data_IF_856081265457
#
_entry.id   IF_856081265457
#
_cell.length_a   1.000
_cell.length_b   1.000
_cell.length_c   1.000
_cell.angle_alpha   90.00
_cell.angle_beta   90.00
_cell.angle_gamma   90.00
#
_symmetry.space_group_name_H-M   'P 1'
#
loop_
_entity.id
_entity.type
_entity.pdbx_description
1 polymer ?
#
# COMPACT_ATOMS: atom_id res chain seq x y z
N UNK A 1 -5.21 -22.78 -8.97
CA UNK A 1 -4.42 -22.05 -9.20
C UNK A 1 -3.58 -21.72 -8.83
N UNK A 2 -1.93 -21.25 -9.27
CA UNK A 2 -1.08 -20.64 -8.69
C UNK A 2 -0.22 -19.31 -9.48
N UNK A 3 -0.57 -18.17 -8.81
CA UNK A 3 0.25 -16.76 -9.10
C UNK A 3 1.56 -16.61 -8.53
N UNK A 4 1.88 -16.14 -9.34
CA UNK A 4 3.24 -15.36 -8.67
C UNK A 4 3.71 -13.95 -8.83
N UNK A 5 4.03 -13.04 -7.73
CA UNK A 5 4.40 -11.72 -7.79
C UNK A 5 5.76 -11.28 -7.38
N UNK A 6 5.92 -10.39 -7.74
CA UNK A 6 7.24 -9.32 -7.33
C UNK A 6 7.02 -8.69 -5.91
N UNK A 7 8.28 -8.23 -5.13
CA UNK A 7 8.16 -7.75 -4.41
C UNK A 7 7.30 -6.23 -4.49
N UNK A 8 7.65 -5.60 -5.71
CA UNK A 8 6.78 -4.44 -5.98
C UNK A 8 5.70 -4.46 -5.74
N UNK A 9 4.95 -5.85 -6.20
CA UNK A 9 3.57 -5.81 -6.26
C UNK A 9 2.68 -6.23 -4.85
N UNK A 10 3.75 -6.93 -3.99
CA UNK A 10 3.08 -7.20 -2.66
C UNK A 10 3.57 -5.99 -1.88
N UNK A 11 4.73 -5.13 -2.13
CA UNK A 11 4.78 -4.18 -1.12
C UNK A 11 3.61 -2.57 -1.79
N UNK A 12 3.06 -2.65 -3.01
CA UNK A 12 2.25 -2.03 -3.15
C UNK A 12 1.01 -2.26 -2.68
N UNK A 13 0.45 -3.65 -3.05
CA UNK A 13 -0.67 -4.20 -2.37
C UNK A 13 -0.69 -3.96 -0.54
N UNK A 14 0.25 -4.13 -0.57
CA UNK A 14 0.47 -4.07 1.28
C UNK A 14 0.02 -2.53 1.22
N UNK A 15 0.58 -1.80 1.05
CA UNK A 15 0.48 -0.16 1.15
C UNK A 15 -1.35 -0.04 0.78
N UNK A 16 -1.60 -0.73 0.14
CA UNK A 16 -3.65 -0.71 -0.07
C UNK A 16 -4.10 -1.04 0.81
N UNK A 17 -3.48 -1.93 1.68
CA UNK A 17 -4.12 -2.82 2.69
C UNK A 17 -3.88 -1.89 3.81
N UNK A 18 -3.21 -1.54 4.38
CA UNK A 18 -2.40 -0.86 5.35
C UNK A 18 -3.28 0.57 5.39
N UNK A 19 -3.30 1.44 4.45
CA UNK A 19 -4.58 2.55 3.74
C UNK A 19 -5.59 2.29 4.46
N UNK A 20 -6.43 1.06 4.63
CA UNK A 20 -7.78 1.31 4.68
C UNK A 20 -7.92 0.50 5.96
N UNK A 21 -6.65 0.72 6.94
CA UNK A 21 -6.43 0.53 8.85
C UNK A 21 -6.54 -0.84 9.10
N UNK A 22 -6.23 -1.88 8.09
CA UNK A 22 -6.14 -3.36 8.42
C UNK A 22 -4.91 -3.85 8.96
N UNK A 23 -3.59 -3.18 7.90
CA UNK A 23 -2.18 -3.32 8.61
C UNK A 23 -2.19 -5.07 8.68
N UNK A 24 -0.49 -5.30 7.63
CA UNK A 24 -0.13 -6.40 7.58
C UNK A 24 1.11 -6.74 7.51
N UNK A 25 2.03 -7.60 7.60
CA UNK A 25 3.91 -7.77 6.90
C UNK A 25 3.33 -7.99 5.19
N UNK A 26 4.66 -8.00 4.87
CA UNK A 26 4.59 -7.76 3.36
C UNK A 26 4.15 -9.48 3.11
N UNK A 27 4.68 -10.32 3.54
CA UNK A 27 3.94 -12.02 2.85
C UNK A 27 2.29 -12.25 2.87
N UNK A 28 2.08 -11.72 3.78
CA UNK A 28 0.26 -11.51 3.60
C UNK A 28 -0.35 -10.89 2.38
N UNK A 29 0.20 -9.81 2.09
CA UNK A 29 -0.16 -9.10 1.03
C UNK A 29 0.07 -9.68 -0.76
N UNK A 30 0.95 -10.60 -0.79
CA UNK A 30 0.94 -11.72 -1.90
C UNK A 30 -0.89 -11.88 -1.85
N UNK A 31 -1.33 -12.43 -1.12
CA UNK A 31 -2.96 -12.29 -1.19
C UNK A 31 -3.96 -11.22 -2.21
N UNK A 32 -3.62 -10.31 -1.86
CA UNK A 32 -4.40 -9.01 -2.49
C UNK A 32 -3.38 -9.11 -3.97
N UNK A 33 -2.18 -9.04 -4.09
CA UNK A 33 -1.66 -8.77 -5.30
C UNK A 33 -2.18 -10.03 -6.31
N UNK A 34 -1.69 -10.93 -5.45
CA UNK A 34 -2.36 -12.21 -6.70
C UNK A 34 -4.15 -11.99 -6.86
N UNK A 35 -4.33 -11.77 -6.02
CA UNK A 35 -6.11 -11.95 -6.60
C UNK A 35 -6.37 -10.37 -7.82
N UNK A 36 -5.96 -9.28 -7.51
CA UNK A 36 -5.80 -8.30 -8.30
C UNK A 36 -5.02 -9.05 -10.23
N UNK A 37 -3.77 -9.51 -10.29
CA UNK A 37 -3.55 -10.11 -11.06
C UNK A 37 -4.53 -10.92 -11.90
N UNK A 38 -5.11 -11.94 -10.92
CA UNK A 38 -5.96 -12.76 -11.51
C UNK A 38 -7.69 -11.65 -12.11
N UNK A 39 -7.62 -11.01 -11.46
CA UNK A 39 -9.07 -9.56 -11.73
C UNK A 39 -8.40 -9.58 -12.80
N UNK A 40 -7.26 -8.72 -12.53
CA UNK A 40 -7.04 -8.22 -14.44
C UNK A 40 -6.71 -8.82 -15.87
N UNK A 41 -6.77 -10.56 -15.38
CA UNK A 41 -6.40 -11.48 -16.32
C UNK A 41 -8.10 -12.15 -16.38
N UNK A 42 -8.41 -11.32 -15.86
CA UNK A 42 -10.35 -12.07 -15.96
C UNK A 42 -10.67 -12.93 -15.29
N UNK A 43 -9.69 -13.85 -14.69
CA UNK A 43 -9.52 -15.09 -14.49
C UNK A 43 -10.62 -15.00 -12.95
N UNK A 44 -10.70 -14.02 -11.92
CA UNK A 44 -11.51 -13.92 -11.27
C UNK A 44 -12.80 -12.69 -11.65
N UNK A 45 -13.78 -13.07 -11.89
CA UNK A 45 -15.07 -12.53 -12.25
C UNK A 45 -15.38 -10.78 -11.75
N UNK A 46 -16.25 -10.03 -12.24
CA UNK A 46 -16.39 -9.01 -11.06
C UNK A 46 -17.64 -8.82 -10.19
N UNK A 47 -18.34 -10.12 -10.63
CA UNK A 47 -19.49 -10.35 -9.45
C UNK A 47 -19.03 -11.50 -8.58
N UNK A 48 -17.40 -11.88 -8.50
CA UNK A 48 -17.27 -12.83 -8.07
C UNK A 48 -16.46 -12.44 -6.50
N UNK A 49 -16.78 -13.14 -5.34
CA UNK A 49 -16.38 -12.83 -3.80
C UNK A 49 -15.29 -13.47 -3.51
N UNK A 50 -14.16 -12.54 -3.08
CA UNK A 50 -12.54 -13.21 -3.08
C UNK A 50 -12.22 -12.86 -1.33
N UNK A 51 -11.84 -13.88 -0.53
CA UNK A 51 -11.56 -13.94 0.66
C UNK A 51 -10.13 -13.88 0.83
N UNK A 52 -9.26 -12.91 1.14
CA UNK A 52 -7.85 -12.63 0.94
C UNK A 52 -7.68 -13.12 2.59
N UNK A 53 -6.60 -13.88 2.77
CA UNK A 53 -5.97 -14.73 3.98
C UNK A 53 -4.89 -13.28 4.56
N UNK A 54 -4.48 -12.86 5.57
CA UNK A 54 -3.49 -12.23 5.93
C UNK A 54 -3.16 -12.96 7.44
N UNK A 55 -1.81 -13.65 7.59
CA UNK A 55 -1.46 -14.59 8.50
C UNK A 55 -0.79 -13.76 9.18
N UNK A 56 -0.47 -12.77 8.87
CA UNK A 56 0.90 -11.57 9.79
C UNK A 56 0.51 -10.14 9.93
N UNK A 57 0.24 -9.84 11.51
CA UNK A 57 0.29 -8.92 11.35
C UNK A 57 1.39 -7.47 10.66
N UNK A 58 0.69 -6.21 10.72
CA UNK A 58 1.67 -5.13 10.45
C UNK A 58 3.02 -5.31 11.44
N UNK A 59 2.92 -4.88 12.57
CA UNK A 59 4.12 -4.96 13.90
C UNK A 59 4.70 -6.37 13.33
N UNK A 60 4.95 -7.52 13.05
CA UNK A 60 5.82 -8.06 12.58
C UNK A 60 7.08 -7.71 12.01
N UNK A 61 6.71 -6.79 10.85
CA UNK A 61 8.08 -6.05 10.18
C UNK A 61 7.25 -4.72 9.93
N UNK A 62 7.61 -3.75 11.06
CA UNK A 62 7.09 -2.49 10.60
C UNK A 62 8.17 -1.71 9.72
N UNK A 63 9.51 -2.15 9.57
CA UNK A 63 10.39 -1.49 8.77
C UNK A 63 10.24 -1.75 6.93
N UNK A 64 9.53 -2.32 6.70
CA UNK A 64 8.71 -2.36 5.53
C UNK A 64 8.12 -1.96 5.02
N UNK A 65 7.19 -1.30 6.52
CA UNK A 65 6.28 -0.11 6.34
C UNK A 65 6.91 1.40 6.24
N UNK A 66 8.03 1.41 7.11
CA UNK A 66 8.51 2.70 6.90
C UNK A 66 9.11 3.41 6.18
N UNK A 67 10.08 2.23 5.26
CA UNK A 67 11.16 2.31 4.81
C UNK A 67 10.59 2.44 3.34
N UNK A 68 9.30 1.62 2.86
CA UNK A 68 8.04 1.77 1.68
C UNK A 68 7.94 3.85 1.35
N UNK A 69 7.03 4.26 2.70
CA UNK A 69 6.63 5.56 2.84
C UNK A 69 7.70 6.13 2.52
N UNK A 70 9.10 6.01 2.86
CA UNK A 70 10.45 6.45 2.90
C UNK A 70 11.16 6.55 1.43
N UNK A 71 10.11 5.41 0.81
CA UNK A 71 11.28 4.88 -0.49
C UNK A 71 12.73 5.15 -0.64
N UNK A 72 12.65 4.30 0.41
CA UNK A 72 13.90 3.75 0.97
C UNK A 72 14.35 2.51 0.81
N UNK A 73 13.09 1.48 0.85
CA UNK A 73 13.33 -0.39 0.18
C UNK A 73 14.84 -0.37 -0.79
N UNK A 74 15.25 -1.24 -0.88
CA UNK A 74 16.02 -1.63 -1.69
C UNK A 74 15.46 -2.26 -2.94
N UNK A 75 16.19 -1.68 -3.89
CA UNK A 75 15.35 -2.06 -5.55
C UNK A 75 14.24 -1.85 -5.78
N UNK A 76 13.01 -1.25 -4.68
CA UNK A 76 11.66 -0.93 -4.88
C UNK A 76 11.31 0.80 -4.88
N UNK A 77 10.73 0.70 -5.69
CA UNK A 77 9.46 2.22 -6.01
C UNK A 77 8.61 2.28 -5.07
N UNK A 78 8.09 3.22 -4.07
CA UNK A 78 7.00 3.28 -3.35
C UNK A 78 5.98 4.18 -4.58
N UNK A 79 4.85 2.89 -4.87
CA UNK A 79 4.00 3.43 -5.66
C UNK A 79 2.82 4.51 -4.81
N UNK A 80 2.67 4.03 -3.59
CA UNK A 80 1.65 5.33 -2.51
C UNK A 80 2.24 5.57 -1.45
N UNK A 81 3.45 6.02 -1.72
CA UNK A 81 4.04 6.50 -0.36
C UNK A 81 3.04 7.35 0.68
N UNK A 82 2.70 7.35 1.67
CA UNK A 82 2.34 8.40 2.51
C UNK A 82 3.48 9.34 3.07
N UNK A 83 3.44 10.68 2.38
CA UNK A 83 4.37 11.35 2.77
C UNK A 83 4.47 11.86 3.53
N UNK A 84 5.82 12.18 4.68
CA UNK A 84 5.94 12.90 6.28
C UNK A 84 6.36 14.35 5.57
N UNK A 85 4.95 15.06 5.85
CA UNK A 85 5.80 16.88 5.80
C UNK A 85 6.30 17.22 6.52
N UNK A 86 7.48 17.98 6.18
CA UNK A 86 8.10 18.94 7.35
C UNK A 86 7.54 20.74 7.02
N UNK A 87 7.61 21.05 7.98
CA UNK A 87 7.14 22.43 8.08
C UNK A 87 7.85 23.05 9.64
N UNK A 88 8.17 24.39 9.04
CA UNK A 88 8.35 25.46 10.01
C UNK A 88 7.17 25.59 11.19
N UNK A 89 7.26 25.54 12.43
CA UNK A 89 6.54 25.84 13.42
C UNK A 89 5.60 27.00 13.03
N UNK A 90 5.13 27.70 12.10
CA UNK A 90 4.30 28.52 11.38
C UNK A 90 2.76 28.66 11.06
N UNK A 91 2.03 29.05 11.16
CA UNK A 91 0.50 28.74 10.68
C UNK A 91 0.61 29.20 9.34
N UNK A 92 1.17 29.25 8.81
CA UNK A 92 1.07 29.52 7.16
C UNK A 92 1.69 28.30 6.64
N UNK A 93 2.92 27.99 7.18
CA UNK A 93 3.49 26.44 6.67
C UNK A 93 2.65 25.41 6.54
N UNK A 94 1.66 25.15 7.99
CA UNK A 94 0.69 23.91 8.00
C UNK A 94 -0.71 24.76 7.37
N UNK A 95 -0.97 25.85 7.32
CA UNK A 95 -2.30 25.87 5.84
C UNK A 95 -1.33 25.82 4.76
N UNK A 96 -0.27 26.23 4.14
CA UNK A 96 0.26 25.14 2.72
C UNK A 96 0.21 24.08 2.41
N UNK A 97 0.65 23.01 3.84
CA UNK A 97 0.19 21.78 3.72
C UNK A 97 -1.22 21.41 3.75
N UNK A 98 -1.90 21.70 4.21
CA UNK A 98 -3.29 21.37 4.63
C UNK A 98 -4.05 21.96 3.24
N UNK A 99 -3.88 22.48 2.48
CA UNK A 99 -4.26 23.01 1.36
C UNK A 99 -3.63 21.83 -0.01
N UNK A 100 -4.88 21.35 -0.22
CA UNK A 100 -5.16 20.63 -1.04
C UNK A 100 -4.87 20.75 -2.75
N UNK A 101 -3.45 20.45 -3.09
CA UNK A 101 -3.17 20.65 -4.29
C UNK A 101 -4.11 20.22 -5.44
N UNK A 102 -5.42 19.24 -5.34
CA UNK A 102 -6.16 18.80 -6.39
C UNK A 102 -6.96 17.99 -5.66
N UNK A 103 -8.10 17.90 -5.99
CA UNK A 103 -9.54 17.14 -5.44
C UNK A 103 -9.06 15.69 -5.26
N UNK A 104 -9.09 14.69 -3.61
CA UNK A 104 -8.82 13.51 -3.94
C UNK A 104 -9.46 12.27 -4.62
N UNK A 105 -9.42 11.84 -5.85
CA UNK A 105 -10.00 10.79 -7.04
C UNK A 105 -11.15 9.99 -5.77
N UNK A 106 -12.35 9.62 -6.39
CA UNK A 106 -13.40 8.79 -5.86
C UNK A 106 -12.65 7.63 -5.43
#
# INVERSE_FOLDING_TARGET
MVEEVSDQEIMDAKARIDAQGIGCEPASACSLAGARKLAMAGVIGPDESVVGILTGNVLKDPDATINYHRNTLPGLRASWPNHLHQAEPSIQEISRILQPDEPVPA
#
